data_IF_470979086070
#
_entry.id   IF_470979086070
#
_cell.length_a   1.000
_cell.length_b   1.000
_cell.length_c   1.000
_cell.angle_alpha   90.00
_cell.angle_beta   90.00
_cell.angle_gamma   90.00
#
_symmetry.space_group_name_H-M   'P 1'
#
loop_
_entity.id
_entity.type
_entity.pdbx_description
1 polymer ?
#
# COMPACT_ATOMS: atom_id res chain seq x y z
N UNK A 1 -5.41 -6.24 -11.53
CA UNK A 1 -6.50 -6.07 -10.30
C UNK A 1 -7.61 -5.08 -10.52
N UNK A 2 -6.41 -3.76 -10.79
CA UNK A 2 -7.44 -2.63 -10.92
C UNK A 2 -8.10 -2.60 -12.12
N UNK A 3 -7.44 -2.41 -13.41
CA UNK A 3 -7.77 -3.03 -14.62
C UNK A 3 -9.22 -3.86 -14.91
N UNK A 4 -9.11 -5.24 -14.33
CA UNK A 4 -9.80 -6.16 -14.03
C UNK A 4 -11.46 -5.85 -13.38
N UNK A 5 -11.57 -5.46 -12.59
CA UNK A 5 -12.28 -4.93 -11.59
C UNK A 5 -13.25 -3.72 -12.62
N UNK A 6 -12.52 -2.87 -13.58
CA UNK A 6 -13.38 -1.54 -13.99
C UNK A 6 -13.91 -2.26 -15.75
N UNK A 7 -13.61 -3.29 -15.91
CA UNK A 7 -14.43 -4.26 -16.73
C UNK A 7 -15.07 -4.95 -16.32
N UNK A 8 -16.08 -4.74 -14.91
CA UNK A 8 -16.88 -5.41 -14.96
C UNK A 8 -18.07 -4.39 -14.32
N UNK A 9 -19.36 -4.80 -15.02
CA UNK A 9 -20.56 -4.12 -14.49
C UNK A 9 -20.74 -3.37 -13.22
N UNK A 10 -21.42 -2.61 -12.54
CA UNK A 10 -21.96 -2.04 -11.14
C UNK A 10 -22.30 -3.07 -10.60
N UNK A 11 -22.98 -4.11 -11.05
CA UNK A 11 -23.81 -4.99 -10.44
C UNK A 11 -22.59 -6.31 -9.79
N UNK A 12 -21.80 -7.06 -10.81
CA UNK A 12 -21.38 -7.55 -10.66
C UNK A 12 -20.12 -6.87 -8.99
N UNK A 13 -19.66 -5.65 -9.09
CA UNK A 13 -18.67 -4.78 -8.34
C UNK A 13 -19.91 -5.12 -7.16
N UNK A 14 -20.95 -4.65 -6.99
CA UNK A 14 -21.81 -4.55 -5.63
C UNK A 14 -21.99 -5.99 -5.33
N UNK A 15 -22.20 -7.05 -5.96
CA UNK A 15 -22.38 -8.10 -5.62
C UNK A 15 -20.96 -9.26 -5.13
N UNK A 16 -19.58 -8.59 -5.63
CA UNK A 16 -18.31 -9.02 -5.00
C UNK A 16 -17.94 -7.97 -3.97
N UNK A 17 -18.58 -6.96 -3.59
CA UNK A 17 -17.94 -6.30 -2.42
C UNK A 17 -19.53 -6.62 -1.50
N UNK A 18 -20.44 -7.00 -1.49
CA UNK A 18 -21.50 -7.89 -0.70
C UNK A 18 -21.02 -8.87 0.00
N UNK A 19 -20.53 -9.27 -0.81
CA UNK A 19 -19.62 -11.17 -1.07
C UNK A 19 -19.07 -11.01 -0.08
N UNK A 20 -18.00 -10.32 -0.12
CA UNK A 20 -16.73 -10.08 0.54
C UNK A 20 -16.78 -9.59 2.10
N UNK A 21 -17.47 -8.65 2.49
CA UNK A 21 -18.24 -8.00 3.56
C UNK A 21 -18.95 -9.16 3.97
N UNK A 22 -19.82 -10.09 3.48
CA UNK A 22 -20.15 -11.19 4.52
C UNK A 22 -19.33 -12.43 4.81
N UNK A 23 -18.22 -12.31 3.85
CA UNK A 23 -16.78 -13.13 4.02
C UNK A 23 -16.13 -12.94 5.22
N UNK A 24 -16.02 -11.55 5.46
CA UNK A 24 -15.41 -10.71 6.21
C UNK A 24 -15.70 -10.45 7.67
N UNK A 25 -17.02 -10.37 7.69
CA UNK A 25 -18.00 -10.73 8.70
C UNK A 25 -17.96 -11.64 9.32
N UNK A 26 -17.83 -12.84 8.67
CA UNK A 26 -17.90 -14.25 9.32
C UNK A 26 -16.54 -14.61 9.88
N UNK A 27 -15.65 -14.08 9.78
CA UNK A 27 -13.80 -14.32 9.80
C UNK A 27 -13.25 -13.80 11.21
N UNK A 28 -12.93 -14.70 12.01
CA UNK A 28 -12.15 -14.50 13.01
C UNK A 28 -11.49 -14.04 12.77
N UNK A 29 -10.54 -12.81 13.26
CA UNK A 29 -9.13 -12.29 13.56
C UNK A 29 -8.06 -13.56 13.74
N UNK A 30 -7.42 -13.29 13.06
CA UNK A 30 -5.94 -14.44 13.40
C UNK A 30 -5.23 -13.95 14.69
N UNK A 31 -5.28 -14.71 15.42
CA UNK A 31 -4.73 -14.90 16.65
C UNK A 31 -3.43 -15.39 17.22
N UNK A 32 -2.15 -15.11 17.20
CA UNK A 32 -1.29 -15.52 17.30
C UNK A 32 -1.14 -16.14 19.08
N UNK A 33 -0.72 -17.20 19.51
CA UNK A 33 -0.24 -17.60 20.76
C UNK A 33 0.94 -16.90 21.40
N UNK A 34 1.84 -15.98 20.38
CA UNK A 34 2.89 -15.18 21.18
C UNK A 34 3.33 -14.02 20.27
N UNK A 35 3.69 -13.23 20.76
CA UNK A 35 4.35 -11.94 20.23
C UNK A 35 5.17 -12.63 18.97
N UNK A 36 6.63 -13.47 19.17
CA UNK A 36 7.31 -13.77 18.20
C UNK A 36 6.82 -14.65 17.22
N UNK A 37 5.41 -15.31 17.21
CA UNK A 37 4.97 -15.93 15.98
C UNK A 37 4.57 -15.43 15.23
N UNK A 38 3.99 -13.81 15.63
CA UNK A 38 3.67 -13.34 15.27
C UNK A 38 4.37 -11.70 14.34
N UNK A 39 5.81 -11.95 14.98
CA UNK A 39 6.78 -11.39 14.30
C UNK A 39 7.33 -12.49 12.98
N UNK A 40 7.60 -13.67 13.45
CA UNK A 40 7.39 -14.45 12.43
C UNK A 40 6.73 -14.38 10.97
N UNK A 41 5.79 -13.95 11.35
CA UNK A 41 4.58 -14.15 10.36
C UNK A 41 4.97 -12.36 9.60
N UNK A 42 4.94 -11.78 10.56
CA UNK A 42 5.39 -10.29 10.25
C UNK A 42 6.33 -10.74 8.77
N UNK A 43 8.04 -11.30 9.32
CA UNK A 43 9.26 -10.53 8.33
C UNK A 43 8.78 -11.94 7.32
N UNK A 44 7.97 -12.84 7.30
CA UNK A 44 7.86 -14.18 6.03
C UNK A 44 7.03 -13.28 4.87
N UNK A 45 6.03 -12.28 5.84
CA UNK A 45 5.07 -12.07 4.33
C UNK A 45 5.90 -10.47 3.95
N UNK A 46 6.70 -10.06 4.18
CA UNK A 46 7.51 -8.53 3.99
C UNK A 46 9.22 -9.26 4.31
N UNK A 47 10.15 -9.68 3.19
CA UNK A 47 11.04 -10.20 3.38
C UNK A 47 12.16 -8.74 3.33
N UNK A 48 11.69 -7.89 2.34
CA UNK A 48 12.37 -6.74 2.72
C UNK A 48 12.90 -6.26 3.88
N UNK A 49 11.89 -6.09 4.70
CA UNK A 49 11.73 -5.70 6.40
C UNK A 49 13.72 -6.33 7.08
N UNK A 50 14.56 -5.57 7.64
CA UNK A 50 15.38 -5.75 8.78
C UNK A 50 14.39 -6.75 9.73
N UNK A 51 15.30 -7.54 10.64
CA UNK A 51 14.48 -8.06 11.42
C UNK A 51 14.29 -6.95 12.94
N UNK A 52 14.80 -5.84 12.84
CA UNK A 52 14.78 -4.98 13.71
C UNK A 52 13.50 -4.48 13.34
N UNK A 53 13.02 -4.13 12.23
CA UNK A 53 11.93 -3.47 11.58
C UNK A 53 10.64 -4.06 11.58
N UNK A 54 11.08 -5.31 11.89
CA UNK A 54 9.79 -6.30 11.47
C UNK A 54 9.74 -6.45 12.69
N UNK A 55 10.29 -6.55 14.03
CA UNK A 55 10.02 -6.73 15.29
C UNK A 55 9.34 -5.54 15.78
N UNK A 56 9.93 -4.25 15.31
CA UNK A 56 9.32 -2.80 15.66
C UNK A 56 8.05 -2.95 15.11
N UNK A 57 7.64 -3.12 13.93
CA UNK A 57 6.09 -3.54 13.31
C UNK A 57 5.14 -4.38 14.11
N UNK A 58 5.92 -5.33 14.31
CA UNK A 58 5.09 -6.34 15.07
C UNK A 58 4.54 -5.93 16.44
N UNK A 59 5.60 -5.51 17.43
CA UNK A 59 5.19 -4.61 18.57
C UNK A 59 3.98 -3.86 18.51
N UNK A 60 4.43 -2.68 17.61
CA UNK A 60 3.59 -1.48 17.75
C UNK A 60 2.06 -1.85 16.69
N UNK A 61 2.03 -2.73 15.58
CA UNK A 61 1.06 -3.45 15.17
C UNK A 61 -0.26 -4.65 15.70
N UNK A 62 0.49 -4.90 16.55
CA UNK A 62 -0.27 -5.67 17.29
C UNK A 62 -1.00 -5.66 18.58
N UNK A 63 -2.28 -6.07 18.93
CA UNK A 63 -2.55 -5.63 20.21
C UNK A 63 -2.57 -6.94 20.77
N UNK A 64 -2.51 -7.44 22.40
CA UNK A 64 -2.20 -8.39 23.08
C UNK A 64 -4.06 -8.47 23.99
N UNK A 65 -4.26 -9.87 23.52
CA UNK A 65 -6.20 -9.96 23.96
C UNK A 65 -5.77 -10.58 25.50
N UNK A 66 -7.32 -10.13 25.83
CA UNK A 66 -7.63 -10.81 26.99
C UNK A 66 -6.81 -12.49 27.69
N UNK A 67 -7.14 -13.27 26.22
CA UNK A 67 -6.28 -14.44 26.72
C UNK A 67 -4.79 -14.80 26.43
N UNK A 68 -4.45 -13.87 26.02
CA UNK A 68 -2.65 -13.62 26.66
C UNK A 68 -2.34 -13.91 24.98
N UNK A 69 -3.51 -13.89 23.93
CA UNK A 69 -2.63 -14.32 22.39
C UNK A 69 -2.57 -12.54 22.30
N UNK A 70 -2.39 -12.98 20.83
CA UNK A 70 -1.93 -11.33 20.12
C UNK A 70 -2.70 -11.20 18.50
N UNK A 71 -3.35 -10.37 18.53
CA UNK A 71 -3.73 -9.92 16.83
C UNK A 71 -3.58 -8.77 16.61
N UNK A 72 -3.51 -8.58 15.03
CA UNK A 72 -2.92 -7.48 14.26
C UNK A 72 -4.16 -6.43 14.91
N UNK A 73 -3.24 -5.06 14.79
CA UNK A 73 -4.91 -3.82 15.07
C UNK A 73 -5.22 -3.27 13.88
N UNK A 74 -4.83 -3.77 12.34
CA UNK A 74 -5.89 -3.41 11.70
C UNK A 74 -6.99 -3.98 10.91
N UNK A 75 -7.97 -3.10 10.61
CA UNK A 75 -9.10 -3.96 10.50
C UNK A 75 -9.32 -4.34 9.00
N UNK A 76 -10.03 -5.50 9.62
CA UNK A 76 -9.82 -6.61 8.38
C UNK A 76 -10.69 -6.40 7.25
N UNK A 77 -11.91 -5.69 7.42
CA UNK A 77 -12.95 -4.75 6.21
C UNK A 77 -11.97 -4.13 5.67
N UNK A 78 -10.84 -3.41 5.79
CA UNK A 78 -9.72 -2.30 4.53
C UNK A 78 -9.26 -3.49 3.52
N UNK A 79 -9.78 -4.55 3.32
CA UNK A 79 -9.42 -5.40 2.17
C UNK A 79 -10.67 -5.45 1.19
N UNK A 80 -11.65 -4.67 1.61
CA UNK A 80 -13.09 -5.09 1.13
C UNK A 80 -13.13 -3.74 -0.01
N UNK A 81 -12.77 -3.55 -0.67
CA UNK A 81 -12.22 -2.40 -1.62
C UNK A 81 -14.35 -1.99 -2.29
N UNK A 82 -14.40 -0.70 -1.89
CA UNK A 82 -15.88 -0.28 -2.15
C UNK A 82 -16.21 -0.62 -3.64
N UNK A 83 -17.57 -1.29 -3.45
CA UNK A 83 -17.87 -1.40 -5.14
C UNK A 83 -18.17 0.20 -5.90
N UNK A 84 -17.94 1.38 -5.67
CA UNK A 84 -17.95 2.68 -5.94
C UNK A 84 -16.25 3.03 -6.00
N UNK A 85 -16.12 3.37 -7.45
CA UNK A 85 -14.28 4.21 -7.68
C UNK A 85 -14.96 4.71 -8.29
N UNK A 86 -13.44 5.53 -7.90
CA UNK A 86 -12.96 6.73 -9.52
C UNK A 86 -13.29 6.15 -10.46
N UNK A 87 -13.58 6.50 -11.76
CA UNK A 87 -13.41 5.97 -12.60
C UNK A 87 -11.79 6.59 -13.50
N UNK A 88 -11.06 5.15 -14.47
CA UNK A 88 -10.39 5.74 -14.60
C UNK A 88 -9.69 6.95 -15.54
N UNK A 89 -10.33 7.29 -16.27
CA UNK A 89 -10.21 8.74 -17.33
C UNK A 89 -10.54 9.60 -16.11
N UNK A 90 -11.08 9.44 -14.92
CA UNK A 90 -11.53 10.79 -14.27
C UNK A 90 -9.98 11.03 -13.57
N UNK A 91 -9.67 9.64 -12.57
CA UNK A 91 -8.20 9.91 -12.51
C UNK A 91 -7.18 10.10 -13.00
N UNK A 92 -7.18 10.43 -14.51
CA UNK A 92 -6.27 10.82 -15.22
C UNK A 92 -6.40 12.69 -15.26
N UNK A 93 -8.00 12.94 -14.97
CA UNK A 93 -8.18 14.48 -14.74
C UNK A 93 -7.63 14.58 -13.28
N UNK A 94 -7.96 14.35 -12.03
CA UNK A 94 -7.73 14.44 -10.80
C UNK A 94 -6.25 14.66 -10.50
N UNK A 95 -5.28 13.77 -11.77
CA UNK A 95 -3.72 14.15 -12.01
C UNK A 95 -3.53 15.40 -12.84
N UNK A 96 -4.21 15.74 -13.64
CA UNK A 96 -3.84 17.03 -14.29
C UNK A 96 -4.47 17.90 -13.37
N UNK A 97 -4.96 17.90 -12.30
CA UNK A 97 -5.04 19.61 -11.39
C UNK A 97 -4.24 19.88 -10.11
N UNK A 98 -3.61 18.27 -10.32
CA UNK A 98 -1.90 18.38 -9.60
C UNK A 98 -0.93 19.73 -10.13
N UNK A 99 -0.75 20.96 -9.60
CA UNK A 99 -0.06 22.30 -9.71
C UNK A 99 0.80 22.00 -9.47
N UNK A 100 1.13 21.72 -7.62
CA UNK A 100 2.55 21.78 -7.46
C UNK A 100 3.56 20.52 -7.98
N UNK A 101 4.40 21.07 -7.88
CA UNK A 101 5.85 19.79 -8.07
C UNK A 101 5.76 18.40 -7.28
N UNK A 102 5.69 17.36 -8.15
CA UNK A 102 5.49 16.32 -7.55
C UNK A 102 6.51 15.20 -7.64
N UNK A 103 6.81 14.27 -6.58
CA UNK A 103 7.86 13.29 -6.65
C UNK A 103 7.28 11.88 -6.03
N UNK A 104 7.16 11.25 -7.40
CA UNK A 104 6.67 9.63 -7.53
C UNK A 104 7.79 8.86 -7.01
N UNK A 105 7.60 8.12 -5.62
CA UNK A 105 8.85 7.23 -5.75
C UNK A 105 8.11 5.72 -5.67
N UNK A 106 9.15 4.65 -6.02
CA UNK A 106 8.62 3.48 -6.20
C UNK A 106 9.94 2.40 -5.89
N UNK A 107 9.68 1.47 -5.70
CA UNK A 107 10.40 -0.05 -5.46
C UNK A 107 10.56 -0.84 -6.40
N UNK A 108 11.50 -0.94 -7.24
CA UNK A 108 11.85 -1.46 -8.35
C UNK A 108 11.29 -3.39 -8.22
N UNK A 109 11.22 -3.94 -6.79
CA UNK A 109 10.72 -4.92 -6.47
C UNK A 109 9.07 -5.13 -6.02
N UNK A 110 8.45 -3.62 -6.08
CA UNK A 110 6.88 -3.30 -5.81
C UNK A 110 5.96 -4.36 -7.08
N UNK A 111 5.53 -4.92 -6.26
CA UNK A 111 3.78 -5.26 -6.99
C UNK A 111 3.43 -4.70 -7.74
N UNK A 112 3.24 -3.40 -7.41
CA UNK A 112 2.73 -1.58 -8.51
C UNK A 112 3.39 -1.60 -9.60
N UNK A 113 2.29 -1.38 -10.55
CA UNK A 113 3.18 -0.90 -12.26
C UNK A 113 3.86 0.22 -12.13
N UNK A 114 5.12 0.02 -13.04
CA UNK A 114 5.38 1.25 -13.16
C UNK A 114 4.87 2.25 -13.77
N UNK A 115 4.86 3.63 -12.81
CA UNK A 115 3.68 4.62 -13.50
C UNK A 115 4.42 5.49 -14.88
N UNK A 116 5.79 4.91 -15.35
CA UNK A 116 6.49 5.33 -16.72
C UNK A 116 5.69 4.27 -17.45
N UNK A 117 5.86 3.36 -17.39
CA UNK A 117 5.28 2.34 -18.38
C UNK A 117 4.03 2.18 -18.68
N UNK A 118 3.42 2.17 -17.59
CA UNK A 118 2.03 2.32 -17.76
C UNK A 118 1.06 3.79 -18.14
N UNK A 119 1.61 4.70 -18.47
CA UNK A 119 1.76 5.82 -19.15
C UNK A 119 0.51 7.23 -17.60
N UNK A 120 0.61 6.39 -16.33
CA UNK A 120 -0.11 7.13 -15.85
C UNK A 120 1.20 9.17 -15.70
N UNK A 121 1.86 8.76 -15.83
CA UNK A 121 3.28 9.82 -15.66
C UNK A 121 2.26 10.76 -16.64
N UNK A 122 1.74 10.47 -17.73
CA UNK A 122 1.28 11.83 -18.86
C UNK A 122 0.23 12.30 -18.47
N UNK A 123 -0.63 11.64 -17.66
CA UNK A 123 -1.65 12.88 -16.95
C UNK A 123 -1.45 13.58 -15.59
N UNK A 124 -0.35 13.95 -15.72
CA UNK A 124 0.40 15.15 -14.68
C UNK A 124 0.27 16.60 -15.65
N UNK A 125 0.32 17.26 -15.26
CA UNK A 125 0.30 18.88 -15.71
C UNK A 125 1.15 19.36 -15.30
N UNK A 126 2.17 19.24 -13.95
CA UNK A 126 3.15 20.02 -12.99
C UNK A 126 4.42 19.29 -13.20
N UNK A 127 5.59 20.10 -12.84
CA UNK A 127 6.69 19.34 -12.96
C UNK A 127 6.99 17.95 -12.52
N UNK A 128 6.95 16.90 -12.80
CA UNK A 128 6.98 15.25 -12.23
C UNK A 128 8.21 14.70 -12.45
N UNK A 129 8.71 14.11 -11.24
CA UNK A 129 10.03 13.48 -10.71
C UNK A 129 9.49 12.31 -10.47
N UNK A 130 10.50 11.30 -11.42
CA UNK A 130 9.94 9.28 -10.74
C UNK A 130 11.62 9.08 -10.01
N UNK A 131 11.46 8.69 -8.78
CA UNK A 131 12.67 7.82 -8.50
C UNK A 131 12.18 6.67 -8.34
N UNK A 132 12.98 5.79 -8.51
CA UNK A 132 12.99 4.05 -8.73
C UNK A 132 14.20 3.64 -7.97
N UNK A 133 13.98 2.82 -6.51
CA UNK A 133 14.99 2.43 -5.84
C UNK A 133 14.71 0.96 -6.16
N UNK A 134 16.16 0.36 -5.81
CA UNK A 134 16.79 -1.25 -6.19
C UNK A 134 16.64 -1.74 -5.02
N UNK A 135 16.26 -3.01 -4.78
CA UNK A 135 16.40 -3.29 -3.74
C UNK A 135 15.07 -3.71 -2.77
N UNK A 136 13.95 -2.16 -2.80
CA UNK A 136 13.03 -1.88 -2.41
C UNK A 136 11.84 -2.77 -3.07
N UNK A 137 10.90 -3.60 -2.36
CA UNK A 137 9.42 -3.55 -2.15
C UNK A 137 8.54 -2.10 -2.39
N UNK A 138 7.56 -2.49 -2.16
CA UNK A 138 6.52 -1.51 -1.89
C UNK A 138 6.72 -0.34 -0.82
N UNK A 139 6.82 -0.53 0.05
CA UNK A 139 7.31 0.24 1.26
C UNK A 139 8.86 0.90 1.13
N UNK A 140 9.18 1.32 0.18
CA UNK A 140 10.40 2.00 0.17
C UNK A 140 11.15 2.96 1.11
N UNK A 141 10.46 3.58 2.22
CA UNK A 141 10.65 4.51 2.97
C UNK A 141 10.88 3.09 3.99
N UNK A 142 10.74 1.99 3.71
CA UNK A 142 10.86 1.14 5.18
C UNK A 142 12.85 -0.51 4.48
N UNK A 143 12.43 -0.30 3.24
CA UNK A 143 13.61 -1.11 2.63
C UNK A 143 14.85 0.04 2.12
N UNK A 144 14.43 1.33 2.11
CA UNK A 144 15.75 1.99 1.39
C UNK A 144 15.83 3.49 2.27
N UNK A 145 15.66 3.61 3.60
CA UNK A 145 15.40 4.62 4.14
C UNK A 145 15.89 5.54 4.35
N UNK A 146 17.15 5.91 4.28
CA UNK A 146 18.61 6.45 3.97
C UNK A 146 18.20 7.09 2.88
N UNK A 147 18.22 6.37 1.79
CA UNK A 147 17.94 7.22 0.52
C UNK A 147 17.01 7.77 -0.27
N UNK A 148 15.39 6.95 0.48
CA UNK A 148 14.47 7.62 0.40
C UNK A 148 14.76 9.12 1.01
N UNK A 149 14.64 9.17 2.47
CA UNK A 149 15.01 10.40 2.68
C UNK A 149 15.90 11.38 2.25
N UNK A 150 17.04 10.75 2.03
CA UNK A 150 18.08 12.12 0.96
C UNK A 150 17.07 12.43 -0.11
N UNK A 151 16.95 11.73 -0.52
CA UNK A 151 15.99 12.21 -2.16
C UNK A 151 14.64 12.79 -2.09
N UNK A 152 13.66 12.66 -1.11
CA UNK A 152 12.74 13.70 -0.10
C UNK A 152 13.54 14.90 -0.19
N UNK A 153 14.05 14.84 0.67
CA UNK A 153 14.99 16.67 1.64
C UNK A 153 15.59 17.36 -0.04
N UNK A 154 15.85 16.64 -0.67
CA UNK A 154 16.48 17.13 -2.10
C UNK A 154 15.16 17.87 -2.47
N UNK A 155 14.14 17.06 -3.12
CA UNK A 155 12.89 17.20 -3.55
C UNK A 155 12.83 18.27 -2.86
N UNK A 156 12.69 18.18 -1.72
CA UNK A 156 11.74 19.65 -0.74
C UNK A 156 12.43 21.00 -0.87
N UNK A 157 13.87 20.55 -0.60
CA UNK A 157 14.67 21.77 -0.69
C UNK A 157 14.68 22.25 -2.30
N UNK A 158 14.16 21.90 -3.28
CA UNK A 158 14.07 22.44 -4.48
C UNK A 158 13.68 23.53 -4.76
N UNK A 159 13.83 24.91 -5.28
CA UNK A 159 13.42 26.08 -5.79
C UNK A 159 12.07 25.77 -6.22
N UNK A 160 10.90 26.15 -6.13
CA UNK A 160 9.81 26.21 -6.61
C UNK A 160 9.42 26.88 -7.79
#
# INVERSE_FOLDING_TARGET
MIKERMGQSMSERLHNWMDGIRKSSGRLVKRYPSLEEAFQRMQAENPHLSEDQARHLTIHGSNQNEDGTYSWKFDNYVRNFAPIGVPFDDMGKLYGDITCPTLLVRGLESWASDPIADGRTKAFNCPLEVEAFADAGHWVHHDQLDGFVTRVKEFLAAPS
#
